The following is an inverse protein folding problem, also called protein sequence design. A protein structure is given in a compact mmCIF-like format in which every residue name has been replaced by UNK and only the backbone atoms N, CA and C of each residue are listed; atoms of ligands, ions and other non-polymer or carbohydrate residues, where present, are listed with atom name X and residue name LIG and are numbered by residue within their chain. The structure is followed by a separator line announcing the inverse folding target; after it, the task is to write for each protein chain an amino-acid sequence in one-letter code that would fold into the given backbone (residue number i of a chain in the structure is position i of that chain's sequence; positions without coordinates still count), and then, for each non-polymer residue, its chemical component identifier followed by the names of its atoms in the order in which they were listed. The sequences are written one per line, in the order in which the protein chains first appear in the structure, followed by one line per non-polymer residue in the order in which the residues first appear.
data_IF_770057218452
#
_entry.id   IF_770057218452
#
_cell.length_a   1.000
_cell.length_b   1.000
_cell.length_c   1.000
_cell.angle_alpha   90.00
_cell.angle_beta   90.00
_cell.angle_gamma   90.00
#
_symmetry.space_group_name_H-M   'P 1'
#
loop_
_entity.id
_entity.type
_entity.pdbx_description
1 polymer ?
#
# COMPACT_ATOMS: atom_id res chain seq x y z
N UNK A 1 -8.09 2.29 31.39
CA UNK A 1 -9.04 2.50 30.65
C UNK A 1 -8.40 1.94 29.46
N UNK A 2 -8.57 0.95 28.90
CA UNK A 2 -7.71 0.37 27.79
C UNK A 2 -8.40 1.35 26.39
N UNK A 3 -7.45 2.65 25.62
CA UNK A 3 -7.68 2.82 24.64
C UNK A 3 -6.78 2.13 23.74
N UNK A 4 -9.00 0.89 23.50
CA UNK A 4 -9.04 0.07 22.27
C UNK A 4 -9.15 1.68 21.20
N UNK A 5 -7.98 1.56 20.24
CA UNK A 5 -8.20 2.07 18.81
C UNK A 5 -9.87 1.68 17.98
N UNK A 6 -10.92 2.00 18.36
CA UNK A 6 -12.08 1.41 17.74
C UNK A 6 -12.16 1.99 16.95
N UNK A 7 -12.02 1.82 15.20
CA UNK A 7 -12.28 2.15 14.10
C UNK A 7 -13.64 2.14 14.07
N UNK A 8 -14.84 2.76 14.77
CA UNK A 8 -15.79 2.77 14.94
C UNK A 8 -16.44 4.12 13.20
N UNK A 9 -16.41 4.17 12.14
CA UNK A 9 -16.88 5.02 11.13
C UNK A 9 -15.42 4.83 10.11
N UNK A 10 -14.69 4.11 10.08
CA UNK A 10 -13.31 4.12 9.03
C UNK A 10 -13.28 3.59 8.25
N UNK A 11 -12.59 4.34 7.36
CA UNK A 11 -12.02 4.11 5.73
C UNK A 11 -10.82 3.75 5.72
N UNK A 12 -9.97 2.64 5.03
CA UNK A 12 -8.63 1.96 4.78
C UNK A 12 -8.64 3.00 3.50
N UNK A 13 -7.25 2.83 2.96
CA UNK A 13 -6.48 2.50 1.60
C UNK A 13 -5.15 1.96 2.06
N UNK A 14 -5.15 0.68 1.45
CA UNK A 14 -3.65 -0.05 1.57
C UNK A 14 -2.98 -0.14 -0.19
N UNK A 15 -1.94 0.33 -0.15
CA UNK A 15 -1.61 0.30 -1.26
C UNK A 15 0.12 -0.79 -1.22
N UNK A 16 -0.11 -1.61 -2.04
CA UNK A 16 1.77 -2.28 -2.05
C UNK A 16 1.72 -2.32 -3.38
N UNK A 17 2.88 -1.65 -3.16
CA UNK A 17 3.55 -1.85 -4.38
C UNK A 17 4.69 -3.05 -4.88
N UNK A 18 4.93 -3.34 -6.51
CA UNK A 18 5.48 -4.15 -7.08
C UNK A 18 6.12 -3.97 -8.48
N UNK A 19 7.33 -3.35 -9.33
CA UNK A 19 7.84 -3.79 -10.10
C UNK A 19 7.27 -4.62 -11.02
N UNK A 20 7.68 -4.36 -11.63
CA UNK A 20 7.23 -5.07 -13.44
C UNK A 20 8.46 -5.59 -13.83
N UNK A 21 8.98 -7.42 -14.02
CA UNK A 21 9.86 -7.88 -14.79
C UNK A 21 9.81 -8.02 -16.09
N UNK A 22 9.80 -6.65 -16.67
CA UNK A 22 10.57 -7.19 -18.51
C UNK A 22 11.75 -8.20 -18.53
N UNK A 23 10.93 -8.93 -19.30
CA UNK A 23 11.34 -10.08 -19.75
C UNK A 23 11.80 -10.00 -21.24
N UNK A 24 13.15 -9.65 -21.51
CA UNK A 24 13.87 -9.44 -22.61
C UNK A 24 14.02 -10.34 -23.79
N UNK A 25 13.64 -11.68 -24.09
CA UNK A 25 14.39 -12.51 -24.98
C UNK A 25 15.89 -12.42 -25.36
N UNK A 26 16.29 -12.84 -25.28
CA UNK A 26 17.93 -13.05 -26.04
C UNK A 26 18.43 -14.19 -25.90
N UNK A 27 18.18 -15.33 -26.59
CA UNK A 27 18.87 -16.66 -26.55
C UNK A 27 19.98 -16.63 -26.78
N UNK A 28 20.50 -16.72 -25.60
CA UNK A 28 22.37 -17.25 -25.23
C UNK A 28 22.70 -18.46 -24.50
N UNK A 29 23.09 -19.83 -25.48
CA UNK A 29 23.08 -21.13 -24.85
C UNK A 29 24.19 -20.93 -23.60
N UNK A 30 23.88 -21.19 -22.98
CA UNK A 30 24.77 -21.32 -21.74
C UNK A 30 23.97 -21.68 -20.21
N UNK A 31 23.96 -22.71 -19.42
CA UNK A 31 23.42 -23.64 -18.43
C UNK A 31 24.02 -22.44 -17.34
N UNK A 32 23.33 -21.90 -16.89
CA UNK A 32 23.33 -21.10 -15.66
C UNK A 32 22.07 -20.95 -14.55
N UNK A 33 22.67 -21.46 -13.68
CA UNK A 33 21.63 -21.85 -12.47
C UNK A 33 21.08 -20.65 -11.98
N UNK A 34 19.74 -19.85 -12.64
CA UNK A 34 19.66 -18.36 -12.12
C UNK A 34 18.84 -18.35 -10.90
N UNK A 35 19.03 -18.65 -9.59
CA UNK A 35 17.75 -18.75 -8.83
C UNK A 35 17.17 -16.49 -8.64
N UNK A 36 16.34 -16.62 -9.78
CA UNK A 36 15.47 -15.48 -9.95
C UNK A 36 14.56 -15.50 -9.16
N UNK A 37 15.26 -14.33 -8.02
CA UNK A 37 14.46 -13.90 -7.09
C UNK A 37 13.43 -12.83 -6.92
N UNK A 38 11.85 -12.75 -6.48
CA UNK A 38 10.62 -12.66 -6.50
C UNK A 38 10.75 -11.27 -5.51
N UNK A 39 11.50 -10.09 -5.53
CA UNK A 39 11.64 -9.20 -4.91
C UNK A 39 10.57 -8.31 -3.98
N UNK A 40 9.30 -8.46 -5.20
CA UNK A 40 8.39 -7.37 -4.47
C UNK A 40 6.89 -8.68 -3.71
N UNK A 41 7.13 -9.85 -3.46
CA UNK A 41 6.28 -10.69 -2.91
C UNK A 41 6.46 -9.97 -1.44
N UNK A 42 7.41 -9.91 -0.36
CA UNK A 42 7.03 -9.10 0.47
C UNK A 42 6.12 -7.62 0.77
N UNK A 43 6.01 -6.77 -0.49
CA UNK A 43 5.05 -6.04 -0.24
C UNK A 43 3.72 -6.25 -0.29
N UNK A 44 3.11 -7.25 -1.29
CA UNK A 44 2.08 -8.34 -1.12
C UNK A 44 1.71 -8.92 -0.04
N UNK A 45 2.08 -9.44 0.02
CA UNK A 45 2.35 -9.99 1.65
C UNK A 45 2.04 -9.08 2.83
N UNK A 46 2.67 -8.12 3.00
CA UNK A 46 2.33 -7.20 4.07
C UNK A 46 1.39 -6.10 3.96
N UNK A 47 0.89 -6.03 2.68
CA UNK A 47 -0.64 -5.07 2.87
C UNK A 47 -1.59 -6.41 2.98
N UNK A 48 -1.78 -7.80 2.47
CA UNK A 48 -2.68 -8.61 3.12
C UNK A 48 -2.57 -9.36 4.20
N UNK A 49 -1.38 -8.82 5.16
CA UNK A 49 -1.01 -8.91 6.27
C UNK A 49 -2.19 -8.09 7.74
N UNK A 50 -2.04 -6.80 6.80
CA UNK A 50 -2.40 -5.87 7.02
C UNK A 50 -4.32 -6.10 6.74
N UNK A 51 -4.55 -5.95 5.50
CA UNK A 51 -5.97 -6.04 5.59
C UNK A 51 -6.71 -7.48 6.15
N UNK A 52 -6.21 -8.50 6.08
CA UNK A 52 -6.37 -9.16 7.32
C UNK A 52 -6.58 -9.04 8.52
N UNK A 53 -5.30 -8.37 9.28
CA UNK A 53 -5.80 -7.77 10.57
C UNK A 53 -6.89 -6.99 10.43
N UNK A 54 -7.18 -5.78 9.60
CA UNK A 54 -8.32 -5.29 10.22
C UNK A 54 -9.33 -5.67 9.60
N UNK A 55 -9.52 -6.84 8.72
CA UNK A 55 -10.77 -7.65 8.81
C UNK A 55 -11.17 -8.32 10.21
N UNK A 56 -10.06 -8.94 10.56
CA UNK A 56 -9.93 -9.61 12.29
C UNK A 56 -10.49 -8.54 13.03
N UNK A 57 -10.35 -7.40 12.84
CA UNK A 57 -10.86 -6.20 13.42
C UNK A 57 -12.52 -6.02 13.42
N UNK A 58 -12.78 -6.40 12.38
CA UNK A 58 -14.39 -6.18 11.73
C UNK A 58 -14.29 -5.23 11.31
N UNK A 59 -13.73 -4.61 10.27
CA UNK A 59 -13.66 -3.59 9.24
C UNK A 59 -14.16 -4.13 8.17
N UNK A 60 -15.13 -4.02 7.19
CA UNK A 60 -15.85 -4.77 6.34
C UNK A 60 -15.37 -4.33 5.13
N UNK A 61 -15.13 -4.97 3.97
CA UNK A 61 -14.53 -5.15 2.88
C UNK A 61 -14.91 -3.38 2.17
N UNK A 62 -16.20 -2.96 2.35
CA UNK A 62 -16.51 -1.67 1.55
C UNK A 62 -16.12 -0.72 2.52
N UNK A 63 -15.34 -0.64 3.64
CA UNK A 63 -14.51 0.34 3.94
C UNK A 63 -12.94 0.02 3.85
N UNK A 64 -12.79 -0.60 3.06
CA UNK A 64 -11.07 -0.93 2.55
C UNK A 64 -11.08 -0.76 0.88
N UNK A 65 -10.09 0.23 0.99
CA UNK A 65 -9.50 0.01 -0.78
C UNK A 65 -7.90 -0.29 -0.51
N UNK A 66 -8.06 -1.58 -1.60
CA UNK A 66 -7.26 -2.39 -1.73
C UNK A 66 -6.38 -2.22 -2.91
N UNK A 67 -5.25 -1.86 -2.93
CA UNK A 67 -4.22 -1.85 -4.09
C UNK A 67 -3.42 -2.56 -4.58
N UNK A 68 -3.47 -3.41 -5.17
CA UNK A 68 -2.40 -4.44 -5.82
C UNK A 68 -1.36 -4.22 -7.04
N UNK A 69 -0.74 -3.78 -6.77
CA UNK A 69 0.34 -3.38 -8.32
C UNK A 69 0.99 -4.32 -9.01
N UNK A 70 0.51 -5.76 -8.50
CA UNK A 70 1.44 -6.90 -8.91
C UNK A 70 0.38 -8.35 -8.56
N UNK A 71 0.36 -9.45 -9.06
CA UNK A 71 -0.47 -10.65 -8.74
C UNK A 71 0.64 -12.15 -8.41
N UNK A 72 1.00 -11.50 -7.19
CA UNK A 72 2.22 -12.80 -7.42
C UNK A 72 1.62 -13.98 -6.67
N UNK A 73 0.41 -13.91 -6.24
CA UNK A 73 -0.80 -15.21 -6.05
C UNK A 73 -0.68 -15.74 -7.62
N UNK A 74 -0.94 -15.49 -8.40
CA UNK A 74 -1.37 -16.05 -10.21
C UNK A 74 0.35 -16.30 -10.85
N UNK A 75 1.46 -15.47 -9.95
CA UNK A 75 2.55 -15.79 -10.96
C UNK A 75 3.66 -16.54 -10.78
N UNK A 76 3.82 -17.26 -12.21
CA UNK A 76 4.31 -18.58 -12.75
C UNK A 76 5.72 -18.99 -11.95
N UNK A 77 6.19 -18.13 -11.13
CA UNK A 77 7.03 -18.32 -10.25
C UNK A 77 6.76 -18.52 -8.86
N UNK A 78 5.40 -18.70 -8.51
CA UNK A 78 5.16 -18.91 -7.13
C UNK A 78 4.45 -20.43 -7.33
N UNK A 79 4.95 -21.22 -6.22
CA UNK A 79 5.14 -22.72 -6.39
C UNK A 79 4.18 -23.20 -5.38
N UNK A 80 2.98 -22.25 -5.35
CA UNK A 80 1.91 -22.44 -4.22
C UNK A 80 0.73 -21.46 -5.18
N UNK A 81 0.05 -21.85 -6.32
CA UNK A 81 -1.00 -21.07 -7.65
C UNK A 81 -2.05 -20.63 -6.17
N UNK A 82 -2.07 -19.06 -6.37
CA UNK A 82 -3.26 -18.22 -5.80
C UNK A 82 -2.96 -18.64 -3.94
N UNK A 83 -1.40 -18.29 -3.53
CA UNK A 83 -1.52 -18.46 -2.27
C UNK A 83 -0.41 -17.46 -2.33
N UNK A 84 -0.62 -16.31 -0.95
CA UNK A 84 0.89 -15.87 -0.35
C UNK A 84 0.76 -15.97 0.81
N UNK A 85 2.04 -16.13 1.41
CA UNK A 85 2.32 -16.11 2.64
C UNK A 85 3.43 -15.65 2.91
N UNK A 86 3.21 -15.03 4.89
CA UNK A 86 4.14 -14.12 5.18
C UNK A 86 5.63 -14.69 6.34
N UNK A 87 5.10 -16.05 6.04
CA UNK A 87 6.19 -17.00 6.93
C UNK A 87 6.56 -18.21 6.03
N UNK A 88 7.53 -18.80 6.68
CA UNK A 88 8.31 -20.16 5.70
C UNK A 88 7.19 -21.26 6.21
N UNK A 89 6.83 -21.00 7.25
CA UNK A 89 6.05 -22.68 7.55
C UNK A 89 4.84 -22.72 6.90
N UNK A 90 4.08 -21.61 5.94
CA UNK A 90 3.44 -21.74 5.20
C UNK A 90 1.95 -21.55 5.92
N UNK A 91 2.12 -21.13 7.56
CA UNK A 91 0.55 -21.22 8.06
C UNK A 91 -0.59 -20.99 7.66
N UNK A 92 -0.29 -19.88 6.98
CA UNK A 92 -1.37 -18.71 6.78
C UNK A 92 -1.50 -18.36 5.22
N UNK A 93 -2.51 -18.50 4.61
CA UNK A 93 -2.56 -17.98 3.10
C UNK A 93 -3.18 -16.57 3.65
N UNK A 94 -2.63 -15.65 2.84
CA UNK A 94 -2.71 -14.14 2.68
C UNK A 94 -4.06 -13.98 2.00
N UNK A 95 -4.04 -14.40 0.82
CA UNK A 95 -4.65 -14.24 -0.26
C UNK A 95 -6.28 -14.95 -0.28
N UNK A 96 -6.60 -15.88 -0.01
CA UNK A 96 -7.45 -16.97 -0.06
C UNK A 96 -8.71 -16.30 -0.54
N UNK A 97 -9.66 -16.59 -0.27
CA UNK A 97 -11.18 -16.69 -0.91
C UNK A 97 -11.72 -15.10 -0.34
N UNK A 98 -11.51 -14.57 0.42
CA UNK A 98 -12.09 -13.45 0.94
C UNK A 98 -11.48 -11.98 0.86
N UNK A 99 -10.42 -12.17 -0.17
CA UNK A 99 -9.52 -10.65 -0.60
C UNK A 99 -10.45 -9.98 -1.45
N UNK A 100 -11.21 -8.86 -1.05
CA UNK A 100 -12.04 -7.87 -2.22
C UNK A 100 -10.56 -6.69 -2.72
N UNK A 101 -9.81 -6.91 -3.62
CA UNK A 101 -8.94 -6.42 -4.60
C UNK A 101 -9.68 -5.00 -5.62
N UNK A 102 -9.84 -3.79 -5.05
CA UNK A 102 -10.30 -2.92 -5.75
C UNK A 102 -9.43 -2.33 -7.12
N UNK A 103 -8.19 -2.39 -6.91
CA UNK A 103 -7.39 -2.06 -7.67
C UNK A 103 -6.49 -2.79 -8.25
N UNK A 104 -6.31 -3.38 -9.44
CA UNK A 104 -5.29 -4.67 -9.74
C UNK A 104 -4.44 -3.73 -10.91
N UNK A 105 -3.09 -4.81 -10.91
CA UNK A 105 -2.12 -4.53 -11.53
C UNK A 105 -1.92 -2.95 -11.99
N UNK A 106 -2.05 -3.18 -13.47
CA UNK A 106 -1.99 -2.14 -14.29
C UNK A 106 -3.19 -0.74 -13.64
N UNK A 107 -4.34 -1.06 -13.08
CA UNK A 107 -5.47 0.32 -12.28
C UNK A 107 -4.80 0.65 -11.03
N UNK A 108 -3.68 0.36 -10.60
CA UNK A 108 -2.62 0.95 -9.71
C UNK A 108 -1.40 1.68 -9.94
N UNK A 109 -2.14 3.17 -10.65
CA UNK A 109 -1.47 4.33 -10.67
C UNK A 109 -1.04 5.27 -9.63
N UNK A 110 -0.24 6.21 -9.84
CA UNK A 110 -0.38 7.10 -9.24
C UNK A 110 -1.46 8.23 -9.28
N UNK A 111 -1.98 8.57 -10.31
CA UNK A 111 -3.24 8.64 -11.09
C UNK A 111 -4.56 8.82 -10.09
N UNK A 112 -4.51 7.01 -10.33
CA UNK A 112 -5.88 6.62 -9.64
C UNK A 112 -5.74 6.30 -7.75
N UNK A 113 -4.63 6.49 -7.18
CA UNK A 113 -4.51 6.15 -6.09
C UNK A 113 -4.49 8.08 -5.77
N UNK A 114 -3.79 9.22 -6.34
CA UNK A 114 -4.49 10.45 -5.97
C UNK A 114 -5.74 10.75 -6.01
N UNK A 115 -6.61 10.31 -7.00
CA UNK A 115 -7.90 10.23 -7.14
C UNK A 115 -9.09 9.68 -6.01
N UNK A 116 -8.31 8.91 -5.46
CA UNK A 116 -8.63 7.98 -4.09
C UNK A 116 -8.98 9.14 -2.68
N UNK A 117 -8.14 9.59 -3.07
CA UNK A 117 -7.59 10.73 -1.64
C UNK A 117 -8.40 11.92 -1.75
N UNK A 118 -8.33 12.55 -3.02
CA UNK A 118 -8.98 13.65 -3.33
C UNK A 118 -10.64 13.78 -3.53
N UNK A 119 -11.02 12.72 -3.73
CA UNK A 119 -12.20 12.08 -4.24
C UNK A 119 -12.68 12.42 -5.71
N UNK A 120 -11.34 12.70 -6.44
CA UNK A 120 -12.26 13.61 -7.86
C UNK A 120 -11.92 12.33 -8.54
N UNK A 121 -13.29 11.73 -8.82
CA UNK A 121 -13.45 10.43 -9.66
C UNK A 121 -14.37 10.93 -10.40
N UNK A 122 -14.16 10.33 -11.91
CA UNK A 122 -14.76 10.34 -12.95
C UNK A 122 -16.78 9.20 -12.85
N UNK A 123 -17.75 10.06 -13.34
CA UNK A 123 -18.65 9.89 -12.99
C UNK A 123 -19.00 8.22 -13.49
N UNK A 124 -18.23 7.53 -13.76
CA UNK A 124 -18.27 6.18 -14.23
C UNK A 124 -17.49 5.17 -13.30
N UNK A 125 -16.50 5.76 -12.67
CA UNK A 125 -15.60 5.04 -11.46
C UNK A 125 -16.96 4.46 -9.95
N UNK A 126 -16.74 3.30 -9.97
CA UNK A 126 -18.49 2.82 -9.36
C UNK A 126 -17.55 2.85 -8.13
N UNK A 127 -18.78 3.38 -7.27
CA UNK A 127 -18.79 3.54 -5.87
C UNK A 127 -18.13 3.04 -4.84
N UNK A 128 -17.69 1.56 -4.77
CA UNK A 128 -17.04 0.90 -4.25
C UNK A 128 -15.72 1.08 -3.91
N UNK A 129 -15.31 1.52 -5.44
CA UNK A 129 -13.60 2.26 -5.42
C UNK A 129 -13.22 3.14 -5.23
N UNK A 130 -14.41 3.53 -4.35
CA UNK A 130 -14.24 5.48 -4.10
C UNK A 130 -14.12 5.15 -2.12
N UNK A 131 -13.01 6.39 -2.43
CA UNK A 131 -12.82 6.72 -0.23
C UNK A 131 -14.03 7.39 -0.38
N UNK A 132 -14.98 7.21 0.74
CA UNK A 132 -16.34 8.13 0.43
C UNK A 132 -16.55 8.43 1.85
N UNK A 133 -15.29 9.83 2.45
CA UNK A 133 -14.84 9.99 4.00
C UNK A 133 -15.12 11.63 3.61
N UNK A 134 -15.49 12.28 5.17
CA UNK A 134 -16.16 12.74 5.48
C UNK A 134 -15.29 13.51 7.02
N UNK A 135 -16.13 14.77 7.23
CA UNK A 135 -15.05 15.48 8.64
C UNK A 135 -15.07 14.67 9.83
N UNK A 136 -16.02 13.77 9.86
CA UNK A 136 -15.52 12.11 10.85
C UNK A 136 -15.22 11.13 11.29
N UNK A 137 -14.64 11.14 9.84
CA UNK A 137 -14.13 10.26 8.98
C UNK A 137 -12.32 9.90 9.72
N UNK A 138 -11.79 8.72 10.40
CA UNK A 138 -10.66 8.28 10.72
C UNK A 138 -10.18 7.38 9.75
N UNK A 139 -9.08 7.78 9.02
CA UNK A 139 -8.26 7.43 7.72
C UNK A 139 -7.16 6.56 7.99
N UNK A 140 -6.79 5.23 7.74
CA UNK A 140 -5.54 4.41 7.76
C UNK A 140 -5.12 4.62 6.15
N UNK A 141 -3.87 5.13 5.88
CA UNK A 141 -2.99 5.18 5.13
C UNK A 141 -2.32 4.41 4.76
N UNK A 142 -1.82 3.25 4.53
CA UNK A 142 -0.70 2.06 4.49
C UNK A 142 0.00 2.30 2.83
N UNK A 143 0.78 1.99 2.57
CA UNK A 143 1.84 2.14 1.79
C UNK A 143 2.78 1.34 2.15
N UNK A 144 3.15 0.39 0.84
CA UNK A 144 4.62 -0.21 1.14
C UNK A 144 4.91 -0.44 -0.57
N UNK A 145 6.23 -0.07 -0.75
CA UNK A 145 6.78 -0.57 -1.93
C UNK A 145 8.40 -0.18 -2.05
N UNK A 146 9.19 0.28 -2.95
CA UNK A 146 10.54 0.77 -3.06
C UNK A 146 10.26 2.02 -3.28
N UNK A 147 10.85 2.82 -2.64
CA UNK A 147 11.25 4.21 -2.82
C UNK A 147 12.63 4.92 -2.49
N UNK A 148 12.94 6.06 -2.27
CA UNK A 148 14.10 7.16 -2.34
C UNK A 148 13.77 8.09 -1.43
N UNK A 149 14.69 8.99 -1.90
CA UNK A 149 14.44 10.66 -1.58
C UNK A 149 13.47 11.63 -2.34
N UNK A 150 12.45 11.42 -1.30
CA UNK A 150 10.96 11.97 -1.62
C UNK A 150 10.39 11.49 -2.65
N UNK A 151 10.29 10.18 -3.02
CA UNK A 151 9.34 9.58 -3.92
C UNK A 151 9.25 7.95 -3.31
N UNK A 152 7.80 7.13 -3.66
CA UNK A 152 7.35 5.87 -3.81
C UNK A 152 7.31 5.82 -5.35
N UNK A 153 7.43 4.08 -5.51
CA UNK A 153 7.43 3.49 -6.77
C UNK A 153 5.92 3.27 -6.75
N UNK A 154 5.84 3.26 -8.14
CA UNK A 154 4.64 2.94 -8.58
C UNK A 154 4.73 2.11 -9.64
N UNK A 155 4.60 0.28 -9.84
CA UNK A 155 5.08 -0.68 -11.19
C UNK A 155 6.33 -0.03 -11.18
N UNK A 156 7.08 0.14 -10.86
CA UNK A 156 8.57 0.42 -11.20
C UNK A 156 8.72 1.55 -12.32
N UNK A 157 7.16 1.91 -12.63
CA UNK A 157 7.10 2.67 -13.88
C UNK A 157 6.89 4.28 -13.61
N UNK A 158 6.10 4.69 -12.03
CA UNK A 158 5.79 5.91 -12.18
C UNK A 158 6.02 5.87 -10.38
N UNK A 159 6.35 7.25 -10.31
CA UNK A 159 6.83 7.59 -8.74
C UNK A 159 5.86 8.87 -8.05
N UNK A 160 5.39 8.17 -6.90
CA UNK A 160 4.34 9.37 -6.18
C UNK A 160 5.80 10.23 -5.20
N UNK A 161 5.51 11.55 -5.64
CA UNK A 161 6.26 12.49 -5.27
C UNK A 161 5.86 12.56 -3.60
N UNK A 162 6.59 13.29 -2.80
CA UNK A 162 6.46 14.04 -1.32
C UNK A 162 5.37 15.04 -1.90
N UNK A 163 5.63 16.39 -2.78
CA UNK A 163 4.85 16.94 -2.88
C UNK A 163 3.35 16.72 -3.66
N UNK A 164 3.07 15.54 -4.28
CA UNK A 164 2.33 15.12 -4.52
C UNK A 164 0.71 14.63 -3.58
N UNK A 165 1.58 14.09 -2.43
CA UNK A 165 0.95 13.55 -1.25
C UNK A 165 0.55 14.42 -0.38
N UNK A 166 1.44 15.60 -0.17
CA UNK A 166 1.39 16.43 0.47
C UNK A 166 -0.26 17.47 0.01
N UNK A 167 0.11 17.61 -1.55
CA UNK A 167 -0.99 18.09 -2.07
C UNK A 167 -2.54 17.60 -1.69
N UNK A 168 -2.58 16.30 -1.81
CA UNK A 168 -3.42 15.26 -1.74
C UNK A 168 -4.15 15.61 -0.38
N UNK A 169 -3.39 15.37 0.79
CA UNK A 169 -3.62 15.36 1.87
C UNK A 169 -3.69 16.89 2.38
N UNK A 170 -3.14 18.28 2.01
CA UNK A 170 -3.83 19.23 1.74
C UNK A 170 -5.26 19.41 1.38
N UNK A 171 -5.65 18.99 -0.17
CA UNK A 171 -6.93 19.18 -0.62
C UNK A 171 -8.15 18.26 0.03
N UNK A 172 -7.50 16.81 1.00
CA UNK A 172 -8.61 16.19 1.73
C UNK A 172 -8.72 16.72 3.18
N UNK A 173 -8.09 17.58 3.68
CA UNK A 173 -8.01 18.95 4.60
C UNK A 173 -9.08 20.09 4.47
N UNK A 174 -8.94 20.65 3.01
CA UNK A 174 -9.28 21.82 2.72
C UNK A 174 -10.80 21.53 2.18
N UNK A 175 -11.46 19.75 2.17
CA UNK A 175 -12.73 19.75 1.57
C UNK A 175 -13.18 19.13 3.49
N UNK A 176 -12.58 18.71 3.88
CA UNK A 176 -12.82 18.36 5.63
C UNK A 176 -13.30 16.43 5.32
N UNK A 177 -12.09 15.99 4.78
CA UNK A 177 -12.44 14.65 4.06
C UNK A 177 -11.94 13.82 5.23
N UNK A 178 -11.48 14.19 5.94
CA UNK A 178 -11.74 13.12 7.42
C UNK A 178 -11.20 13.99 9.07
N UNK A 179 -11.36 13.27 9.64
CA UNK A 179 -11.05 13.56 11.54
C UNK A 179 -9.60 13.59 11.79
N UNK A 180 -9.12 12.60 11.59
CA UNK A 180 -7.70 12.01 11.87
C UNK A 180 -7.65 11.03 10.78
N UNK A 181 -6.47 11.05 10.15
CA UNK A 181 -5.23 10.91 9.15
C UNK A 181 -4.06 9.94 9.96
N UNK A 182 -3.95 8.48 10.10
CA UNK A 182 -2.57 8.16 9.99
C UNK A 182 -1.92 7.88 8.90
N UNK A 183 -0.66 8.04 8.56
CA UNK A 183 -0.22 7.56 7.41
C UNK A 183 0.85 6.27 7.74
N UNK A 184 0.97 4.89 7.15
CA UNK A 184 1.90 4.62 7.48
C UNK A 184 2.82 3.75 6.41
N UNK A 185 4.24 3.92 6.56
CA UNK A 185 4.99 3.99 5.17
C UNK A 185 5.61 2.85 5.03
N UNK A 186 5.89 1.71 4.80
CA UNK A 186 7.21 0.52 4.62
C UNK A 186 8.16 0.87 3.15
N UNK A 187 8.76 1.63 3.33
CA UNK A 187 9.64 2.17 2.42
C UNK A 187 11.00 2.73 2.49
N UNK A 188 11.87 2.32 1.68
CA UNK A 188 13.51 2.97 2.09
C UNK A 188 13.15 4.32 1.69
N UNK A 189 13.89 5.22 2.68
CA UNK A 189 13.87 6.79 3.16
C UNK A 189 12.53 6.90 3.17
N UNK A 190 11.79 6.04 3.83
CA UNK A 190 10.06 6.52 4.17
C UNK A 190 9.98 8.36 4.97
N UNK A 191 10.76 8.25 5.68
CA UNK A 191 10.94 9.99 6.46
C UNK A 191 10.82 11.42 5.24
N UNK A 192 11.36 11.03 4.44
CA UNK A 192 11.33 11.80 2.95
C UNK A 192 10.17 12.08 2.67
N UNK A 193 9.54 11.10 2.30
CA UNK A 193 8.65 11.21 1.29
C UNK A 193 7.58 12.31 2.00
N UNK A 194 7.43 12.62 3.35
CA UNK A 194 6.82 13.80 4.50
C UNK A 194 7.38 15.12 4.72
N UNK A 195 8.47 14.95 3.85
CA UNK A 195 9.27 16.56 4.09
C UNK A 195 8.61 17.60 3.63
N UNK A 196 7.74 17.65 2.90
CA UNK A 196 6.87 18.75 2.74
C UNK A 196 5.29 18.82 3.31
N UNK A 197 4.98 17.13 3.64
CA UNK A 197 3.84 17.52 4.47
C UNK A 197 3.74 17.99 6.04
N UNK A 198 5.09 17.82 6.22
CA UNK A 198 5.50 18.45 8.20
C UNK A 198 5.26 19.70 8.35
N UNK A 199 4.51 20.03 7.60
CA UNK A 199 4.05 21.81 7.49
C UNK A 199 2.48 21.84 8.36
N UNK A 200 1.65 20.39 8.02
CA UNK A 200 0.02 20.15 8.48
C UNK A 200 0.61 19.32 9.89
N UNK A 201 -0.01 19.99 10.88
CA UNK A 201 -0.01 19.79 11.87
C UNK A 201 -1.46 18.56 12.82
N UNK A 202 -1.87 17.89 11.30
CA UNK A 202 -3.23 17.29 11.84
C UNK A 202 -3.55 15.87 11.17
N UNK A 203 -2.01 14.92 11.14
CA UNK A 203 -1.73 13.85 10.92
C UNK A 203 -0.73 13.21 11.66
N UNK A 204 -0.82 12.01 11.57
CA UNK A 204 0.60 10.91 12.25
C UNK A 204 0.83 10.60 11.20
N UNK A 205 2.58 10.66 11.32
CA UNK A 205 3.15 9.39 10.05
C UNK A 205 4.00 8.39 11.29
N UNK A 206 3.74 7.15 10.36
CA UNK A 206 4.74 6.44 11.06
C UNK A 206 5.54 5.58 10.00
N UNK A 207 7.04 6.29 10.58
CA UNK A 207 7.90 5.31 8.88
C UNK A 207 8.88 4.09 9.76
N UNK A 208 7.88 3.02 8.78
CA UNK A 208 8.78 1.54 9.37
C UNK A 208 9.82 1.41 9.06
N UNK A 209 10.39 1.39 7.99
CA UNK A 209 12.05 1.48 7.92
C UNK A 209 13.44 2.25 8.15
N UNK A 210 12.53 3.48 8.92
CA UNK A 210 13.38 4.07 9.78
C UNK A 210 13.67 3.83 10.97
N UNK A 211 12.53 3.25 11.67
CA UNK A 211 12.52 2.31 13.04
C UNK A 211 13.11 1.30 12.67
N UNK A 212 12.93 0.56 11.95
CA UNK A 212 13.92 -0.46 11.95
C UNK A 212 15.28 -0.25 11.47
N UNK A 213 16.14 0.63 10.54
CA UNK A 213 17.07 1.16 10.63
C UNK A 213 17.61 1.76 11.99
N UNK A 214 16.91 2.33 12.86
CA UNK A 214 17.27 2.93 13.89
C UNK A 214 17.88 1.83 14.97
N UNK A 215 16.68 1.03 15.35
CA UNK A 215 17.00 -0.24 16.19
C UNK A 215 18.31 -1.29 15.58
N UNK A 216 18.09 -1.19 14.08
CA UNK A 216 19.20 -2.08 13.60
C UNK A 216 20.73 -1.75 13.45
N UNK A 217 21.13 -0.18 13.82
CA UNK A 217 22.08 0.77 13.87
C UNK A 217 22.57 0.95 15.46
N UNK A 218 21.43 0.64 16.25
CA UNK A 218 21.68 0.87 18.00
C UNK A 218 21.75 -0.33 18.48
N UNK A 219 21.73 -1.23 17.88
CA UNK A 219 22.34 -2.68 18.93
C UNK A 219 23.76 -3.44 18.60
#
# INVERSE_FOLDING_TARGET
MSDEIIFKGNRLVYLGDASVCMSRGGIIHGVNWGVEVMFNYRHMANTLSLYRTVKRLGIPDERIILMLADDMACNARNNYPAQVFNNENHQLNLYGDNVEVDYRGYEVTVENFLRVLTGHHETAVPRSKRLLSDEGSHILLYMTGHGGDEFLKFQDNEELQSHDLADAVKQMKEKHRFKELLIMVDTCQAATLFSQATQLNDFITLHVWNLIEYVMTNE
#
